data_IF_374955653951
#
_entry.id   IF_374955653951
#
_cell.length_a   1.000
_cell.length_b   1.000
_cell.length_c   1.000
_cell.angle_alpha   90.00
_cell.angle_beta   90.00
_cell.angle_gamma   90.00
#
_symmetry.space_group_name_H-M   'P 1'
#
loop_
_entity.id
_entity.type
_entity.pdbx_description
1 polymer ?
#
# COMPACT_ATOMS: atom_id res chain seq x y z
N UNK A 1 -24.53 27.96 2.85
CA UNK A 1 -23.19 27.56 4.32
C UNK A 1 -21.98 27.08 3.59
N UNK A 2 -21.20 27.66 3.38
CA UNK A 2 -19.91 27.53 2.89
C UNK A 2 -19.15 26.50 4.42
N UNK A 3 -19.64 25.51 4.64
CA UNK A 3 -18.75 24.77 5.33
C UNK A 3 -16.94 25.17 5.30
N UNK A 4 -16.50 25.83 5.44
CA UNK A 4 -14.70 26.08 5.39
C UNK A 4 -14.44 24.98 6.40
N UNK A 5 -13.67 23.91 6.04
CA UNK A 5 -12.91 23.08 6.79
C UNK A 5 -12.00 23.60 7.22
N UNK A 6 -11.42 24.11 9.00
CA UNK A 6 -10.81 24.53 9.60
C UNK A 6 -9.45 23.74 9.31
N UNK A 7 -8.54 24.27 8.90
CA UNK A 7 -7.05 23.38 8.94
C UNK A 7 -6.71 23.54 10.09
N UNK A 8 -6.49 22.48 10.95
CA UNK A 8 -5.72 22.35 11.95
C UNK A 8 -4.65 22.01 11.62
N UNK A 9 -3.46 22.49 12.69
CA UNK A 9 -2.24 22.38 12.40
C UNK A 9 -2.32 21.25 13.32
N UNK A 10 -2.66 20.07 13.16
CA UNK A 10 -2.28 18.91 13.96
C UNK A 10 -1.02 18.22 13.44
N UNK A 11 0.17 18.13 14.90
CA UNK A 11 0.68 17.25 14.21
C UNK A 11 0.69 16.21 13.68
N UNK A 12 0.89 15.71 12.33
CA UNK A 12 1.30 14.65 11.42
C UNK A 12 1.60 13.60 12.00
N UNK A 13 1.04 12.51 11.82
CA UNK A 13 2.09 11.16 12.40
C UNK A 13 2.90 11.17 11.24
N UNK A 14 4.12 10.59 11.60
CA UNK A 14 5.11 10.25 10.94
C UNK A 14 4.16 9.61 9.23
N UNK A 15 3.55 8.68 9.61
CA UNK A 15 2.77 7.74 8.43
C UNK A 15 2.38 8.85 7.19
N UNK A 16 1.59 10.13 7.75
CA UNK A 16 1.02 11.13 6.98
C UNK A 16 1.98 11.86 6.64
N UNK A 17 2.90 11.77 7.19
CA UNK A 17 4.24 12.73 6.83
C UNK A 17 4.85 12.33 5.01
N UNK A 18 4.82 10.65 5.63
CA UNK A 18 5.81 9.96 4.38
C UNK A 18 4.44 10.10 3.60
N UNK A 19 3.24 9.55 3.70
CA UNK A 19 2.02 9.64 2.69
C UNK A 19 2.41 11.08 1.95
N UNK A 20 1.98 12.50 2.23
CA UNK A 20 2.98 13.40 1.82
C UNK A 20 3.86 13.66 0.82
N UNK A 21 5.04 12.86 1.18
CA UNK A 21 6.09 13.13 0.88
C UNK A 21 6.12 12.45 -0.97
N UNK A 22 5.38 10.83 -0.23
CA UNK A 22 4.89 10.22 -1.24
C UNK A 22 4.63 10.81 -2.70
N UNK A 23 3.30 11.41 -1.78
CA UNK A 23 2.38 11.95 -2.60
C UNK A 23 2.83 13.37 -3.54
N UNK A 24 4.03 14.00 -3.38
CA UNK A 24 4.89 15.05 -3.83
C UNK A 24 5.81 14.54 -5.09
N UNK A 25 6.77 13.77 -4.42
CA UNK A 25 7.34 12.43 -5.29
C UNK A 25 6.27 12.38 -6.61
N UNK A 26 5.90 11.25 -6.59
CA UNK A 26 4.58 10.96 -7.56
C UNK A 26 4.15 12.66 -8.40
N UNK A 27 3.48 13.36 -7.82
CA UNK A 27 3.38 14.76 -8.56
C UNK A 27 4.67 15.11 -9.26
N UNK A 28 5.60 14.95 -8.85
CA UNK A 28 6.89 15.93 -9.64
C UNK A 28 7.29 15.24 -11.27
N UNK A 29 7.32 13.18 -11.09
CA UNK A 29 7.80 12.21 -11.50
C UNK A 29 6.95 11.77 -12.69
N UNK A 30 5.50 11.58 -12.38
CA UNK A 30 4.55 11.19 -13.09
C UNK A 30 3.44 12.00 -13.82
N UNK A 31 3.25 11.68 -15.28
CA UNK A 31 2.51 11.88 -16.15
C UNK A 31 1.05 11.48 -15.80
N UNK A 32 -0.23 11.96 -16.38
CA UNK A 32 -1.33 11.46 -16.33
C UNK A 32 -1.38 9.93 -16.41
N UNK A 33 -0.78 9.72 -18.11
CA UNK A 33 -0.28 8.23 -18.54
C UNK A 33 0.57 7.43 -17.59
N UNK A 34 1.23 7.77 -16.96
CA UNK A 34 2.43 7.22 -16.20
C UNK A 34 2.02 6.06 -15.65
N UNK A 35 2.55 4.67 -15.86
CA UNK A 35 2.04 3.47 -15.09
C UNK A 35 2.93 3.75 -14.17
N UNK A 36 2.30 3.27 -12.52
CA UNK A 36 2.79 2.72 -11.56
C UNK A 36 3.03 1.17 -11.09
N UNK A 37 4.31 1.04 -10.33
CA UNK A 37 4.09 -0.65 -9.61
C UNK A 37 3.87 0.18 -7.85
N UNK A 38 2.95 -0.95 -7.44
CA UNK A 38 2.39 -0.75 -6.06
C UNK A 38 3.09 -2.39 -5.37
N UNK A 39 4.44 -2.22 -4.47
CA UNK A 39 4.73 -3.26 -4.35
C UNK A 39 4.84 -3.60 -2.34
N UNK A 40 3.72 -4.06 -2.34
CA UNK A 40 3.13 -4.83 -0.57
C UNK A 40 2.30 -2.96 -0.63
N UNK A 41 1.54 -3.19 -1.35
CA UNK A 41 0.22 -2.34 -1.58
C UNK A 41 -1.19 -2.08 -0.26
N UNK A 42 -1.21 -2.64 0.60
CA UNK A 42 -1.40 -3.27 1.77
C UNK A 42 -2.65 -2.22 1.72
N UNK A 43 -3.37 -1.34 2.33
CA UNK A 43 -4.62 -0.94 2.23
C UNK A 43 -4.82 -0.41 0.92
N UNK A 44 -3.78 0.24 -0.11
CA UNK A 44 -3.71 0.72 -0.94
C UNK A 44 -3.82 2.21 -0.82
N UNK A 45 -3.10 2.90 0.47
CA UNK A 45 -3.13 4.41 0.52
C UNK A 45 -2.01 4.72 -0.97
N UNK A 46 -0.77 4.06 -0.81
CA UNK A 46 0.24 4.40 -2.06
C UNK A 46 -0.22 4.33 -3.85
N UNK A 47 -1.34 3.04 -3.99
CA UNK A 47 -2.03 3.06 -5.48
C UNK A 47 -3.00 4.12 -5.16
N UNK A 48 -3.46 4.60 -4.27
CA UNK A 48 -4.43 5.53 -4.20
C UNK A 48 -4.35 7.13 -4.86
N UNK A 49 -3.19 7.44 -4.35
CA UNK A 49 -2.07 8.62 -4.95
C UNK A 49 -1.58 8.55 -5.54
N UNK A 50 -1.61 7.60 -6.60
CA UNK A 50 -0.61 6.66 -7.98
C UNK A 50 -2.23 7.30 -8.85
N UNK A 51 -2.98 6.52 -8.84
CA UNK A 51 -4.65 7.40 -9.49
C UNK A 51 -4.58 8.51 -9.41
N UNK A 52 -4.68 9.32 -8.44
CA UNK A 52 -4.63 10.78 -8.39
C UNK A 52 -3.87 11.52 -9.21
N UNK A 53 -2.14 11.19 -9.70
CA UNK A 53 -1.64 11.52 -10.50
C UNK A 53 -1.55 11.14 -11.86
N UNK A 54 -1.65 9.71 -11.91
CA UNK A 54 -1.68 8.91 -13.33
C UNK A 54 -3.20 8.60 -13.76
N UNK A 55 -4.05 9.21 -13.71
CA UNK A 55 -5.44 9.03 -13.74
C UNK A 55 -6.01 7.81 -15.27
N UNK A 56 -5.18 8.19 -15.84
CA UNK A 56 -5.43 7.80 -17.31
C UNK A 56 -4.79 6.25 -17.71
N UNK A 57 -3.80 5.89 -16.53
CA UNK A 57 -2.96 4.47 -16.35
C UNK A 57 -3.46 3.42 -16.06
N UNK A 58 -3.56 2.64 -16.05
CA UNK A 58 -3.83 0.86 -15.46
C UNK A 58 -2.53 0.96 -14.62
N UNK A 59 -3.02 1.18 -13.23
CA UNK A 59 -2.00 0.33 -12.12
C UNK A 59 -1.39 -0.69 -11.98
N UNK A 60 -0.14 -1.36 -11.74
CA UNK A 60 0.20 -2.79 -11.03
C UNK A 60 0.37 -2.93 -9.33
N UNK A 61 -0.62 -3.12 -8.58
CA UNK A 61 -0.18 -3.80 -7.25
C UNK A 61 0.15 -5.11 -6.63
N UNK A 62 0.83 -5.61 -6.08
CA UNK A 62 1.14 -6.53 -5.34
C UNK A 62 1.28 -6.42 -4.19
N UNK A 63 -0.14 -7.60 -3.29
CA UNK A 63 -0.09 -7.66 -1.53
C UNK A 63 -0.46 -8.89 -1.53
N UNK A 64 0.46 -9.54 -0.75
CA UNK A 64 0.54 -10.81 -0.62
C UNK A 64 -0.41 -11.91 0.63
N UNK A 65 -1.19 -10.26 1.51
CA UNK A 65 -1.95 -10.45 2.37
C UNK A 65 -3.42 -11.10 1.82
N UNK A 66 -4.02 -12.46 2.00
CA UNK A 66 -5.36 -12.40 1.37
C UNK A 66 -6.40 -11.55 1.18
N UNK A 67 -6.53 -11.45 2.68
CA UNK A 67 -7.41 -9.87 3.25
C UNK A 67 -7.49 -8.92 2.74
N UNK A 68 -6.22 -8.22 2.45
CA UNK A 68 -6.11 -7.17 1.93
C UNK A 68 -5.96 -7.24 0.30
N UNK A 69 -5.61 -8.57 -0.25
CA UNK A 69 -5.28 -8.48 -1.62
C UNK A 69 -7.29 -8.56 -1.82
N UNK A 70 -7.58 -9.26 -1.21
CA UNK A 70 -9.35 -9.09 -2.05
C UNK A 70 -10.07 -7.68 -1.53
N UNK A 71 -9.52 -6.74 -0.72
CA UNK A 71 -10.05 -5.46 -0.38
C UNK A 71 -9.62 -4.40 -1.91
N UNK A 72 -8.32 -4.67 -2.02
CA UNK A 72 -7.83 -3.93 -2.92
C UNK A 72 -8.18 -4.60 -4.49
N UNK A 73 -8.28 -5.67 -4.45
CA UNK A 73 -9.03 -6.21 -6.10
C UNK A 73 -10.73 -5.92 -6.40
N UNK A 74 -11.56 -5.81 -5.24
CA UNK A 74 -12.41 -5.39 -5.25
C UNK A 74 -12.49 -4.06 -5.93
N UNK A 75 -11.92 -3.11 -4.85
CA UNK A 75 -11.96 -1.86 -4.75
C UNK A 75 -11.15 -1.41 -6.50
N UNK A 76 -9.96 -1.83 -6.78
CA UNK A 76 -9.24 -1.30 -8.07
C UNK A 76 -9.59 -2.16 -9.44
N UNK A 77 -9.64 -3.48 -9.42
CA UNK A 77 -9.89 -4.38 -10.58
C UNK A 77 -10.42 -3.59 -12.09
N UNK A 78 -10.93 -2.82 -11.71
CA UNK A 78 -11.68 -2.27 -13.17
C UNK A 78 -10.02 -0.97 -13.93
N UNK A 79 -9.44 -0.50 -12.50
CA UNK A 79 -8.34 0.25 -13.01
C UNK A 79 -7.08 0.08 -12.59
N UNK A 80 -6.61 -1.24 -12.12
CA UNK A 80 -5.65 -1.48 -11.64
C UNK A 80 -5.48 -3.45 -11.97
N UNK A 81 -4.18 -4.06 -11.88
CA UNK A 81 -4.11 -5.21 -12.18
C UNK A 81 -3.36 -5.25 -10.69
N UNK A 82 -4.24 -6.35 -9.58
CA UNK A 82 -4.12 -6.40 -8.38
C UNK A 82 -3.61 -7.97 -8.38
N UNK A 83 -2.54 -8.41 -7.61
CA UNK A 83 -1.43 -9.72 -8.02
C UNK A 83 -1.74 -9.68 -5.88
N UNK A 84 -2.14 -11.12 -6.22
CA UNK A 84 -2.29 -11.65 -5.01
C UNK A 84 -0.51 -12.79 -4.43
N UNK A 85 0.28 -11.64 -4.32
CA UNK A 85 1.98 -12.56 -4.30
C UNK A 85 2.87 -11.49 -3.93
N UNK A 86 3.73 -12.30 -3.18
CA UNK A 86 4.54 -10.98 -2.76
C UNK A 86 6.21 -11.38 -3.85
N UNK A 87 6.81 -10.18 -4.22
CA UNK A 87 7.72 -10.46 -4.91
C UNK A 87 9.51 -10.54 -3.97
N UNK A 88 9.90 -11.43 -4.80
CA UNK A 88 10.89 -12.07 -4.59
C UNK A 88 11.89 -12.56 -5.65
N UNK A 89 13.45 -12.60 -5.40
CA UNK A 89 14.34 -12.90 -6.28
C UNK A 89 14.26 -14.11 -6.75
N UNK A 90 13.48 -15.64 -5.90
CA UNK A 90 13.05 -16.50 -6.12
C UNK A 90 11.91 -16.60 -6.85
N UNK A 91 11.46 -17.89 -7.64
CA UNK A 91 10.08 -18.44 -7.49
C UNK A 91 9.78 -19.63 -6.70
N UNK A 92 8.71 -19.33 -6.48
CA UNK A 92 8.29 -20.20 -5.18
C UNK A 92 7.11 -19.66 -4.42
N UNK A 93 7.02 -20.95 -3.65
CA UNK A 93 6.05 -20.99 -2.14
C UNK A 93 6.73 -20.75 -1.11
N UNK A 94 6.62 -19.59 -0.14
CA UNK A 94 7.01 -19.56 0.96
C UNK A 94 6.23 -18.93 1.93
N UNK A 95 6.70 -19.16 2.92
CA UNK A 95 6.11 -18.59 4.48
C UNK A 95 6.42 -17.24 4.47
N UNK A 96 4.78 -16.23 4.75
CA UNK A 96 4.41 -15.30 4.82
C UNK A 96 4.30 -15.00 6.53
N UNK A 97 4.94 -13.55 6.86
CA UNK A 97 4.66 -13.50 8.30
C UNK A 97 4.23 -12.77 8.42
N UNK A 98 2.80 -12.77 8.71
CA UNK A 98 1.47 -11.80 9.30
C UNK A 98 1.51 -11.43 10.39
N UNK A 99 1.68 -10.26 10.67
CA UNK A 99 1.47 -9.67 11.67
C UNK A 99 0.02 -9.05 12.06
N UNK A 100 -0.89 -9.36 12.49
CA UNK A 100 -1.86 -9.18 12.47
C UNK A 100 -2.84 -7.46 13.50
N UNK A 101 -1.66 -7.32 14.35
CA UNK A 101 -2.12 -5.92 15.13
C UNK A 101 -1.12 -4.67 14.30
N UNK A 102 -0.49 -5.16 13.29
CA UNK A 102 -0.43 -4.18 12.06
C UNK A 102 0.11 -4.89 10.70
N UNK A 103 -0.69 -5.28 10.19
CA UNK A 103 -0.21 -5.75 8.42
C UNK A 103 0.43 -5.24 8.08
N UNK A 104 1.34 -3.41 8.11
CA UNK A 104 1.98 -3.19 7.44
C UNK A 104 3.51 -3.65 8.05
N UNK A 105 3.89 -4.53 8.90
CA UNK A 105 5.01 -5.14 9.36
C UNK A 105 5.31 -6.35 8.93
N UNK A 106 4.30 -7.01 8.39
CA UNK A 106 4.04 -8.34 7.28
C UNK A 106 5.25 -8.44 6.33
N UNK A 107 5.82 -9.46 6.02
CA UNK A 107 6.41 -10.22 5.37
C UNK A 107 7.47 -11.57 5.30
N UNK A 108 8.51 -11.27 4.53
CA UNK A 108 8.88 -12.84 4.05
C UNK A 108 9.51 -13.30 4.68
N UNK A 109 10.29 -12.28 6.03
CA UNK A 109 11.33 -12.23 6.86
C UNK A 109 10.78 -11.79 8.12
N UNK A 110 10.59 -12.86 9.36
CA UNK A 110 10.57 -12.51 10.72
C UNK A 110 11.38 -11.34 10.98
N UNK A 111 10.86 -10.11 11.45
CA UNK A 111 11.41 -8.75 12.04
C UNK A 111 11.64 -8.66 13.47
N UNK A 112 12.34 -8.17 14.45
CA UNK A 112 12.33 -7.94 15.67
C UNK A 112 11.43 -6.87 16.07
N UNK A 113 10.69 -7.06 16.88
CA UNK A 113 9.74 -6.01 17.16
C UNK A 113 9.67 -5.75 18.76
N UNK A 114 9.95 -4.14 18.98
CA UNK A 114 10.03 -3.74 20.32
C UNK A 114 8.82 -4.23 20.82
N UNK A 115 7.72 -4.69 20.85
CA UNK A 115 6.43 -5.33 21.44
C UNK A 115 6.33 -6.61 21.02
N UNK A 116 5.58 -7.52 21.71
CA UNK A 116 5.11 -8.90 21.87
C UNK A 116 4.27 -8.44 21.49
N UNK A 117 3.95 -8.90 20.13
CA UNK A 117 2.37 -8.34 18.68
C UNK A 117 2.47 -10.25 18.34
N UNK A 118 1.16 -10.65 18.09
CA UNK A 118 0.60 -11.62 17.84
C UNK A 118 1.06 -12.01 16.44
N UNK A 119 2.36 -12.97 15.78
CA UNK A 119 2.07 -12.82 14.56
C UNK A 119 1.64 -14.50 14.44
N UNK A 120 0.89 -14.72 12.77
CA UNK A 120 0.55 -15.82 12.34
C UNK A 120 1.15 -15.66 10.74
N UNK A 121 1.53 -17.27 10.63
CA UNK A 121 2.23 -17.34 9.97
C UNK A 121 1.33 -17.80 8.75
N UNK A 122 1.69 -16.93 7.46
CA UNK A 122 0.43 -17.68 6.27
C UNK A 122 1.24 -18.15 5.34
N UNK A 123 1.33 -19.82 5.13
CA UNK A 123 1.71 -20.42 3.93
C UNK A 123 1.21 -20.13 2.57
#
# INVERSE_FOLDING_TARGET
MKHIASFSPIALTKNEQYDRLTFRVLKKVCTPTSVCVDVGANEGKVLMLMHKVAPLARHIAFEPIPVLYNQLHKKYNHHSQVFEVALSNKKGLSTFNCVLTNMAYSGLLKRPYDRIEKDTIIE
#
